data_IF_414576072443
#
_entry.id   IF_414576072443
#
_cell.length_a   1.000
_cell.length_b   1.000
_cell.length_c   1.000
_cell.angle_alpha   90.00
_cell.angle_beta   90.00
_cell.angle_gamma   90.00
#
_symmetry.space_group_name_H-M   'P 1'
#
loop_
_entity.id
_entity.type
_entity.pdbx_description
1 polymer ?
#
# COMPACT_ATOMS: atom_id res chain seq x y z
N UNK A 1 -31.35 15.43 -30.25
CA UNK A 1 -30.52 14.20 -30.23
C UNK A 1 -28.95 15.01 -30.13
N UNK A 2 -28.57 16.06 -29.47
CA UNK A 2 -27.31 16.24 -29.24
C UNK A 2 -25.93 15.33 -28.61
N UNK A 3 -25.63 15.43 -29.44
CA UNK A 3 -24.24 14.24 -29.51
C UNK A 3 -23.03 15.12 -28.72
N UNK A 4 -23.33 14.65 -27.07
CA UNK A 4 -22.45 15.26 -26.25
C UNK A 4 -20.72 14.33 -26.59
N UNK A 5 -20.31 15.24 -27.72
CA UNK A 5 -18.95 14.62 -28.41
C UNK A 5 -17.59 15.11 -26.90
N UNK A 6 -17.08 14.35 -26.37
CA UNK A 6 -16.09 14.54 -25.15
C UNK A 6 -15.31 14.79 -25.80
N UNK A 7 -14.38 16.06 -25.12
CA UNK A 7 -13.90 16.67 -26.05
C UNK A 7 -12.05 16.28 -25.92
N UNK A 8 -11.74 14.84 -25.71
CA UNK A 8 -10.64 14.51 -25.50
C UNK A 8 -9.89 13.38 -26.31
N UNK A 9 -8.83 13.62 -27.07
CA UNK A 9 -7.98 13.07 -27.60
C UNK A 9 -6.56 12.54 -26.56
N UNK A 10 -6.96 11.03 -26.82
CA UNK A 10 -5.66 10.49 -26.01
C UNK A 10 -4.22 10.36 -27.00
N UNK A 11 -3.05 10.99 -26.69
CA UNK A 11 -1.95 10.27 -27.21
C UNK A 11 -1.54 9.54 -26.39
N UNK A 12 -0.92 8.67 -27.13
CA UNK A 12 0.17 7.55 -26.31
C UNK A 12 1.84 8.73 -26.41
N UNK A 13 2.02 8.85 -24.79
CA UNK A 13 3.57 9.83 -24.57
C UNK A 13 4.21 9.09 -24.96
N UNK A 14 4.91 10.03 -25.73
CA UNK A 14 6.48 9.70 -25.86
C UNK A 14 7.19 10.65 -25.27
N UNK A 15 7.79 9.83 -24.01
CA UNK A 15 8.30 10.82 -22.83
C UNK A 15 9.75 10.05 -22.56
N UNK A 16 10.92 10.68 -22.78
CA UNK A 16 12.37 10.15 -22.12
C UNK A 16 12.66 9.27 -20.95
N UNK A 17 10.96 9.19 -20.02
CA UNK A 17 11.40 9.13 -18.86
C UNK A 17 11.53 7.33 -19.05
N UNK A 18 12.59 6.58 -19.21
CA UNK A 18 12.72 5.17 -19.36
C UNK A 18 11.55 4.40 -18.07
N UNK A 19 10.30 4.92 -17.83
CA UNK A 19 9.39 3.59 -17.55
C UNK A 19 9.37 2.25 -17.39
N UNK A 20 9.38 1.32 -16.10
CA UNK A 20 9.52 -0.04 -16.36
C UNK A 20 8.62 -0.55 -17.37
N UNK A 21 8.84 -1.49 -18.36
CA UNK A 21 7.66 -2.17 -19.20
C UNK A 21 6.25 -2.42 -18.55
N UNK A 22 6.21 -2.54 -17.43
CA UNK A 22 5.20 -3.64 -16.74
C UNK A 22 3.57 -2.01 -16.60
N UNK A 23 4.54 -0.80 -16.06
CA UNK A 23 3.93 0.46 -16.44
C UNK A 23 2.93 0.70 -17.95
N UNK A 24 1.61 0.76 -18.07
CA UNK A 24 0.78 1.22 -19.12
C UNK A 24 0.44 2.54 -18.31
N UNK A 25 0.34 3.69 -19.34
CA UNK A 25 -0.68 5.01 -19.28
C UNK A 25 -1.22 5.11 -20.43
N UNK A 26 -2.14 6.08 -19.98
CA UNK A 26 -2.65 6.48 -21.08
C UNK A 26 -2.40 8.41 -20.35
N UNK A 27 -2.02 9.35 -21.44
CA UNK A 27 -2.22 10.74 -20.76
C UNK A 27 -2.97 11.64 -22.20
N UNK A 28 -3.69 13.08 -21.00
CA UNK A 28 -4.42 13.70 -22.07
C UNK A 28 -4.41 14.86 -21.42
N UNK A 29 -4.32 15.77 -21.94
CA UNK A 29 -4.39 17.43 -21.85
C UNK A 29 -5.53 18.17 -21.92
N UNK A 30 -6.27 19.46 -21.53
CA UNK A 30 -7.05 20.19 -21.40
C UNK A 30 -6.72 21.56 -20.55
N UNK A 31 -6.34 22.90 -21.64
CA UNK A 31 -6.19 23.86 -21.06
C UNK A 31 -7.39 24.42 -20.29
N UNK A 32 -7.95 23.95 -19.93
CA UNK A 32 -9.33 24.32 -18.63
C UNK A 32 -8.80 23.74 -17.69
N UNK A 33 -8.84 22.55 -17.53
CA UNK A 33 -8.67 21.33 -16.04
C UNK A 33 -7.12 21.16 -16.26
N UNK A 34 -6.49 20.84 -17.14
CA UNK A 34 -4.79 20.63 -17.18
C UNK A 34 -4.35 18.89 -17.52
N UNK A 35 -3.34 18.37 -17.30
CA UNK A 35 -3.45 17.15 -17.20
C UNK A 35 -4.30 15.96 -16.66
N UNK A 36 -4.69 15.15 -17.16
CA UNK A 36 -4.66 13.55 -16.81
C UNK A 36 -4.27 12.48 -17.37
N UNK A 37 -3.35 11.82 -16.10
CA UNK A 37 -2.62 10.68 -16.57
C UNK A 37 -3.62 9.32 -15.94
N UNK A 38 -3.80 8.16 -16.39
CA UNK A 38 -4.16 7.19 -16.27
C UNK A 38 -3.43 6.35 -16.39
N UNK A 39 -2.54 5.58 -15.33
CA UNK A 39 -1.73 4.44 -15.45
C UNK A 39 -2.52 3.14 -14.78
N UNK A 40 -1.79 1.95 -15.06
CA UNK A 40 -1.90 0.58 -14.39
C UNK A 40 -0.91 -0.23 -14.61
N UNK A 41 -0.63 -1.26 -13.97
CA UNK A 41 0.46 -2.29 -13.77
C UNK A 41 -0.27 -2.92 -12.53
N UNK A 42 0.94 -4.32 -12.28
CA UNK A 42 0.72 -5.28 -11.38
C UNK A 42 1.19 -5.45 -10.28
N UNK A 43 1.03 -5.06 -8.94
CA UNK A 43 1.52 -5.11 -7.64
C UNK A 43 0.73 -5.77 -6.83
N UNK A 44 1.38 -6.71 -5.40
CA UNK A 44 0.60 -6.78 -4.42
C UNK A 44 -0.52 -8.27 -4.94
N UNK A 45 -0.06 -8.78 -5.98
CA UNK A 45 -0.73 -9.95 -6.68
C UNK A 45 -2.31 -9.57 -7.32
N UNK A 46 -2.52 -8.26 -7.64
CA UNK A 46 -3.30 -7.41 -8.05
C UNK A 46 -3.07 -6.16 -9.42
N UNK A 47 -3.98 -5.85 -10.08
CA UNK A 47 -3.46 -4.56 -11.03
C UNK A 47 -4.02 -3.79 -10.34
N UNK A 48 -3.29 -2.75 -9.96
CA UNK A 48 -3.68 -1.41 -9.65
C UNK A 48 -3.51 -0.44 -10.73
N UNK A 49 -5.14 0.56 -10.43
CA UNK A 49 -4.97 1.44 -11.37
C UNK A 49 -5.17 2.64 -10.42
N UNK A 50 -4.33 3.67 -11.36
CA UNK A 50 -3.89 5.07 -10.77
C UNK A 50 -4.49 6.13 -11.85
N UNK A 51 -5.26 7.40 -11.02
CA UNK A 51 -6.10 8.19 -12.49
C UNK A 51 -5.41 9.69 -11.20
N UNK A 52 -4.27 10.27 -11.98
CA UNK A 52 -3.89 11.38 -11.44
C UNK A 52 -4.59 12.98 -12.03
N UNK A 53 -5.23 13.66 -11.60
CA UNK A 53 -5.15 15.09 -12.44
C UNK A 53 -4.35 16.33 -11.59
N UNK A 54 -3.89 17.13 -12.25
CA UNK A 54 -3.43 18.32 -11.99
C UNK A 54 -2.98 19.18 -13.09
N UNK A 55 -2.05 20.44 -12.84
CA UNK A 55 -1.42 21.01 -14.18
C UNK A 55 0.03 20.89 -14.24
N UNK A 56 0.38 19.93 -13.45
CA UNK A 56 1.81 19.63 -13.98
C UNK A 56 2.08 18.59 -15.16
N UNK A 57 2.83 18.72 -16.01
CA UNK A 57 2.75 18.19 -17.02
C UNK A 57 3.33 16.44 -17.35
N UNK A 58 2.74 15.86 -18.24
CA UNK A 58 2.83 14.16 -18.40
C UNK A 58 4.15 13.51 -17.88
N UNK A 59 5.42 14.16 -17.53
CA UNK A 59 6.56 13.97 -17.30
C UNK A 59 6.43 13.58 -15.72
N UNK A 60 6.31 14.52 -15.18
CA UNK A 60 6.13 14.62 -13.58
C UNK A 60 5.29 13.64 -13.00
N UNK A 61 3.72 13.94 -13.66
CA UNK A 61 2.89 12.77 -13.11
C UNK A 61 3.18 11.53 -13.61
N UNK A 62 3.82 11.14 -14.91
CA UNK A 62 5.07 9.66 -14.28
C UNK A 62 5.56 9.03 -13.79
N UNK A 63 6.52 10.66 -13.69
CA UNK A 63 7.69 10.07 -12.00
C UNK A 63 6.97 9.96 -10.92
N UNK A 64 5.52 10.62 -10.36
CA UNK A 64 4.77 10.18 -9.36
C UNK A 64 4.25 8.50 -9.26
N UNK A 65 3.79 8.23 -10.66
CA UNK A 65 3.45 7.34 -10.59
C UNK A 65 4.68 5.78 -10.64
N UNK A 66 5.86 5.80 -10.98
CA UNK A 66 6.85 5.48 -11.24
C UNK A 66 7.33 5.13 -9.50
N UNK A 67 7.14 6.43 -8.87
CA UNK A 67 7.28 6.49 -7.30
C UNK A 67 6.46 5.36 -5.92
N UNK A 68 5.32 5.66 -6.79
CA UNK A 68 4.23 5.14 -6.55
C UNK A 68 4.63 3.47 -6.41
N UNK A 69 4.79 2.71 -7.68
CA UNK A 69 5.24 1.42 -8.10
C UNK A 69 6.06 1.31 -7.53
N UNK A 70 7.42 1.77 -7.35
CA UNK A 70 8.51 1.85 -6.59
C UNK A 70 8.41 0.99 -5.40
N UNK A 71 7.36 2.14 -4.55
CA UNK A 71 7.31 2.07 -3.06
C UNK A 71 6.43 0.95 -2.99
N UNK A 72 5.04 0.21 -3.61
CA UNK A 72 4.70 -0.90 -3.32
C UNK A 72 5.25 -2.33 -3.81
N UNK A 73 6.00 -2.29 -4.80
CA UNK A 73 7.23 -3.30 -5.01
C UNK A 73 7.95 -3.18 -3.79
N UNK A 74 8.71 -2.00 -2.97
CA UNK A 74 9.48 -2.11 -1.76
C UNK A 74 8.14 -3.25 -0.64
N UNK A 75 7.08 -2.72 -0.52
CA UNK A 75 6.07 -2.94 0.46
C UNK A 75 5.85 -4.05 0.47
N UNK A 76 5.74 -4.77 -0.75
CA UNK A 76 5.60 -5.91 -1.10
C UNK A 76 6.66 -6.80 -0.77
N UNK A 77 8.28 -6.94 -1.47
CA UNK A 77 8.94 -7.64 -1.13
C UNK A 77 9.11 -7.34 0.56
N UNK A 78 9.08 -6.94 1.68
CA UNK A 78 9.27 -6.69 2.52
C UNK A 78 8.04 -7.60 3.96
N UNK A 79 7.27 -7.13 3.02
CA UNK A 79 5.97 -8.01 4.04
C UNK A 79 4.45 -8.60 3.39
N UNK A 80 5.12 -9.50 1.94
CA UNK A 80 4.41 -10.44 1.55
C UNK A 80 4.88 -12.10 2.07
N UNK A 81 3.43 -12.32 2.89
CA UNK A 81 3.73 -13.35 3.66
C UNK A 81 3.70 -14.87 2.42
N UNK A 82 3.54 -14.66 1.56
CA UNK A 82 3.53 -15.77 0.59
C UNK A 82 4.93 -16.25 -0.18
N UNK A 83 5.96 -15.24 0.14
CA UNK A 83 7.35 -14.93 -0.61
C UNK A 83 8.20 -15.36 0.30
N UNK A 84 8.52 -16.59 -0.20
CA UNK A 84 9.53 -16.98 0.82
C UNK A 84 11.33 -16.04 0.98
N UNK A 85 11.35 -14.90 0.31
CA UNK A 85 12.56 -14.57 0.05
C UNK A 85 12.17 -13.01 1.13
N UNK A 86 11.05 -12.85 1.59
CA UNK A 86 10.61 -11.46 2.34
C UNK A 86 10.76 -11.18 3.83
N UNK A 87 11.21 -10.47 4.23
CA UNK A 87 11.44 -10.13 5.75
C UNK A 87 10.04 -10.70 6.26
N UNK A 88 9.02 -10.44 6.03
CA UNK A 88 8.19 -11.18 7.26
C UNK A 88 8.31 -12.85 7.07
N UNK A 89 8.59 -13.41 5.86
CA UNK A 89 8.52 -14.81 5.67
C UNK A 89 9.89 -15.58 6.19
N UNK A 90 11.12 -14.56 6.73
CA UNK A 90 12.01 -14.80 7.36
C UNK A 90 11.63 -14.25 8.68
N UNK A 91 11.11 -13.92 9.01
CA UNK A 91 10.65 -13.73 10.82
C UNK A 91 9.88 -14.81 10.77
N UNK A 92 8.78 -15.18 10.42
CA UNK A 92 7.99 -16.60 10.55
C UNK A 92 8.45 -17.55 11.18
N UNK A 93 9.68 -17.60 10.53
CA UNK A 93 10.60 -19.02 10.17
C UNK A 93 11.35 -18.68 11.35
N UNK A 94 12.04 -17.85 11.97
CA UNK A 94 13.23 -17.48 12.66
C UNK A 94 12.83 -16.86 14.35
N UNK A 95 11.49 -15.97 14.30
CA UNK A 95 11.52 -15.20 15.39
C UNK A 95 11.19 -16.23 16.74
N UNK A 96 10.84 -17.24 16.50
CA UNK A 96 10.36 -18.30 17.76
C UNK A 96 11.54 -19.18 18.43
N UNK A 97 12.88 -18.78 17.70
CA UNK A 97 13.98 -19.19 18.64
C UNK A 97 14.71 -18.21 18.97
N UNK A 98 14.98 -16.86 18.85
CA UNK A 98 15.55 -16.20 19.46
C UNK A 98 14.80 -14.61 18.90
N UNK A 99 14.77 -13.51 19.20
CA UNK A 99 14.51 -11.68 18.93
C UNK A 99 15.21 -11.59 17.40
N UNK A 100 14.32 -11.33 16.45
CA UNK A 100 15.16 -10.94 15.64
C UNK A 100 14.67 -9.54 15.22
N UNK A 101 16.16 -9.38 14.45
CA UNK A 101 16.13 -7.77 13.91
C UNK A 101 14.74 -7.45 12.99
N UNK A 102 14.29 -6.45 12.96
CA UNK A 102 13.26 -5.78 12.12
C UNK A 102 13.70 -4.65 11.90
N UNK A 103 13.53 -4.55 10.16
CA UNK A 103 13.26 -3.05 9.60
C UNK A 103 11.92 -1.83 10.04
N UNK A 104 12.60 -0.49 10.39
CA UNK A 104 11.50 0.34 10.92
C UNK A 104 10.45 0.30 10.07
N UNK A 105 10.00 -0.23 8.90
CA UNK A 105 8.50 0.53 8.19
C UNK A 105 8.11 -1.24 8.60
N UNK A 106 8.49 -2.34 8.66
CA UNK A 106 8.13 -3.48 9.26
C UNK A 106 7.58 -3.47 10.90
N UNK A 107 8.69 -2.84 11.38
CA UNK A 107 8.13 -2.77 12.85
C UNK A 107 7.11 -1.61 13.45
N UNK A 108 7.10 -0.88 12.22
CA UNK A 108 6.32 0.42 12.13
C UNK A 108 4.53 -0.81 12.23
N UNK A 109 4.47 -1.13 10.76
CA UNK A 109 3.27 -1.95 10.91
C UNK A 109 2.80 -2.93 11.59
N UNK A 110 3.63 -3.90 12.13
CA UNK A 110 3.73 -4.85 13.21
C UNK A 110 2.79 -4.02 14.27
N UNK A 111 3.50 -3.12 14.78
CA UNK A 111 2.93 -2.35 15.90
C UNK A 111 1.43 -1.65 15.88
N UNK A 112 1.24 -1.11 14.80
CA UNK A 112 -0.32 -1.02 14.52
C UNK A 112 -1.09 -2.17 14.45
N UNK A 113 -0.80 -3.36 13.88
CA UNK A 113 -1.49 -4.35 13.73
C UNK A 113 -1.47 -4.98 15.31
N UNK A 114 -0.99 -4.84 16.36
CA UNK A 114 -1.18 -5.11 17.72
C UNK A 114 -2.26 -4.15 18.44
N UNK A 115 -1.54 -2.57 17.84
CA UNK A 115 -2.91 -1.64 18.58
C UNK A 115 -4.25 -1.93 17.95
N UNK A 116 -3.88 -2.35 16.72
CA UNK A 116 -5.54 -2.88 15.80
C UNK A 116 -6.45 -3.63 16.29
N UNK A 117 -5.58 -5.30 16.66
CA UNK A 117 -6.47 -5.86 17.72
C UNK A 117 -6.82 -5.80 18.89
N UNK A 118 -5.88 -4.71 19.61
CA UNK A 118 -6.81 -4.13 20.80
C UNK A 118 -7.65 -3.20 20.51
N UNK A 119 -8.19 -2.51 19.64
CA UNK A 119 -8.82 -1.40 19.17
C UNK A 119 -10.05 -2.41 18.80
N UNK A 120 -9.80 -3.56 18.33
CA UNK A 120 -11.21 -4.02 17.47
C UNK A 120 -11.39 -5.35 18.46
N UNK A 121 -11.06 -4.97 19.75
CA UNK A 121 -11.53 -6.59 21.12
C UNK A 121 -10.97 -7.77 19.73
N UNK A 122 -9.99 -7.67 19.33
CA UNK A 122 -9.75 -8.91 18.66
C UNK A 122 -10.54 -9.93 17.34
N UNK A 123 -10.72 -8.45 16.60
CA UNK A 123 -11.88 -9.00 15.62
C UNK A 123 -10.53 -8.69 14.58
N UNK A 124 -9.54 -8.17 14.10
CA UNK A 124 -8.45 -8.30 13.58
C UNK A 124 -7.22 -8.89 14.23
N UNK A 125 -6.96 -9.74 14.22
CA UNK A 125 -5.93 -10.50 14.12
C UNK A 125 -4.86 -10.86 13.05
N UNK A 126 -3.64 -10.40 12.91
CA UNK A 126 -2.62 -10.85 11.81
C UNK A 126 -1.71 -12.20 12.10
N UNK A 127 -2.32 -13.20 13.63
CA UNK A 127 -1.64 -14.58 14.35
C UNK A 127 -2.55 -15.71 13.41
N UNK A 128 -4.14 -14.68 12.66
CA UNK A 128 -4.99 -15.89 12.42
C UNK A 128 -4.62 -17.44 11.70
N UNK A 129 -3.34 -17.15 10.38
CA UNK A 129 -3.29 -18.30 9.75
C UNK A 129 -2.10 -18.91 10.63
N UNK A 130 -1.69 -18.44 12.01
CA UNK A 130 -0.85 -19.43 13.10
C UNK A 130 -1.72 -21.24 12.79
N UNK A 131 -0.64 -22.48 12.54
CA UNK A 131 -1.38 -23.95 12.51
C UNK A 131 -2.19 -24.09 13.77
N UNK A 132 -1.66 -23.73 14.98
CA UNK A 132 -2.39 -23.66 16.15
C UNK A 132 -2.72 -22.68 16.78
N UNK A 133 -4.06 -21.92 16.35
CA UNK A 133 -4.23 -20.58 16.49
C UNK A 133 -5.43 -20.97 17.40
N UNK A 134 -5.05 -19.64 18.09
CA UNK A 134 -5.97 -19.84 19.59
C UNK A 134 -6.35 -18.46 19.79
N UNK A 135 -7.93 -18.06 20.16
CA UNK A 135 -7.97 -16.69 20.38
C UNK A 135 -7.07 -16.06 21.51
N UNK A 136 -6.14 -14.68 21.10
CA UNK A 136 -5.12 -14.28 21.74
C UNK A 136 -3.78 -14.60 21.49
N UNK A 137 -3.81 -15.20 20.65
CA UNK A 137 -2.54 -15.65 20.64
C UNK A 137 -1.71 -14.57 19.81
N UNK A 138 -1.79 -13.48 19.65
CA UNK A 138 -1.47 -12.04 18.92
C UNK A 138 -0.55 -11.62 20.44
N UNK A 139 -1.15 -12.29 21.38
CA UNK A 139 -0.36 -11.61 23.16
C UNK A 139 1.57 -12.65 23.09
N UNK A 140 1.53 -13.50 22.42
CA UNK A 140 2.38 -14.38 21.60
C UNK A 140 3.41 -13.45 21.01
N UNK A 141 3.13 -12.59 20.39
CA UNK A 141 4.18 -11.87 19.96
C UNK A 141 4.73 -10.50 20.40
N UNK A 142 6.07 -10.65 20.93
CA UNK A 142 6.66 -9.48 21.61
C UNK A 142 7.95 -8.51 20.65
N UNK A 143 7.04 -7.58 21.19
CA UNK A 143 8.12 -6.73 19.96
C UNK A 143 9.02 -5.52 20.79
N UNK A 144 9.73 -5.23 20.74
CA UNK A 144 10.99 -4.54 21.73
C UNK A 144 11.50 -2.77 21.30
N UNK A 145 10.51 -1.80 21.31
CA UNK A 145 11.14 -0.82 21.10
C UNK A 145 12.11 -0.45 20.85
N UNK A 146 12.70 -0.53 21.76
CA UNK A 146 14.42 -0.12 21.82
C UNK A 146 15.69 -0.52 21.26
N UNK A 147 15.38 -1.96 20.90
CA UNK A 147 16.06 -2.74 19.55
C UNK A 147 15.13 -3.20 18.69
N UNK A 148 14.09 -2.62 18.80
CA UNK A 148 13.48 -2.56 17.28
C UNK A 148 13.34 -4.12 16.68
N UNK A 149 12.87 -5.19 17.85
CA UNK A 149 13.00 -6.54 17.76
C UNK A 149 11.76 -7.29 17.15
N UNK A 150 11.51 -8.66 17.12
CA UNK A 150 10.30 -9.32 17.36
C UNK A 150 10.82 -10.74 17.76
N UNK A 151 9.95 -11.45 18.86
CA UNK A 151 10.14 -12.43 19.29
C UNK A 151 9.29 -13.06 19.36
N UNK A 152 8.81 -14.35 19.01
CA UNK A 152 7.62 -15.52 19.04
C UNK A 152 7.51 -16.17 20.11
N UNK A 153 6.90 -15.83 21.47
CA UNK A 153 6.73 -16.55 22.56
C UNK A 153 6.88 -18.09 22.97
N UNK A 154 6.26 -18.35 21.45
CA UNK A 154 5.45 -20.30 21.32
C UNK A 154 5.96 -20.31 19.94
N UNK A 155 6.51 -21.79 19.75
CA UNK A 155 6.48 -21.98 18.66
C UNK A 155 5.17 -21.85 17.56
N UNK A 156 5.31 -22.21 16.31
CA UNK A 156 3.76 -22.19 15.41
C UNK A 156 3.59 -21.18 15.07
N UNK A 157 3.28 -19.74 15.69
CA UNK A 157 3.01 -18.51 15.42
C UNK A 157 3.89 -18.24 14.24
N UNK A 158 2.56 -17.72 13.80
CA UNK A 158 3.32 -16.58 12.41
C UNK A 158 2.26 -15.26 12.01
N UNK A 159 2.25 -14.74 11.57
CA UNK A 159 2.24 -13.11 11.11
C UNK A 159 1.68 -13.01 9.90
N UNK A 160 0.89 -12.61 9.60
CA UNK A 160 0.19 -12.16 7.84
C UNK A 160 -0.40 -11.26 7.78
N UNK A 161 0.32 -10.58 7.40
CA UNK A 161 -0.21 -8.85 6.42
C UNK A 161 -0.88 -8.79 5.84
N UNK A 162 -1.65 -9.88 4.53
CA UNK A 162 -2.25 -9.68 3.55
C UNK A 162 -3.45 -9.22 3.83
N UNK A 163 -3.93 -8.88 4.77
CA UNK A 163 -5.30 -7.99 5.40
C UNK A 163 -5.02 -6.48 5.75
N UNK A 164 -3.77 -6.49 6.03
CA UNK A 164 -3.20 -5.31 6.31
C UNK A 164 -2.87 -4.10 4.88
N UNK A 165 -2.31 -4.87 4.46
CA UNK A 165 -0.72 -4.17 3.81
C UNK A 165 -1.35 -3.49 2.56
N UNK A 166 -2.42 -3.94 2.04
CA UNK A 166 -3.09 -3.38 1.10
C UNK A 166 -3.42 -1.58 1.87
N UNK A 167 -4.26 -1.38 2.88
CA UNK A 167 -4.87 -0.42 2.97
C UNK A 167 -3.23 0.79 3.55
N UNK A 168 -2.23 -0.04 4.19
CA UNK A 168 -1.11 0.71 4.24
C UNK A 168 -0.66 1.30 3.28
N UNK A 169 -0.31 0.08 2.11
CA UNK A 169 0.25 0.99 0.92
C UNK A 169 -0.48 1.91 0.22
N UNK A 170 -2.43 2.11 0.54
CA UNK A 170 -2.84 3.15 0.03
C UNK A 170 -2.99 4.52 0.86
N UNK A 171 -2.69 4.34 2.02
CA UNK A 171 -1.65 5.41 2.49
C UNK A 171 -0.93 6.39 2.57
N UNK A 172 0.14 5.09 2.36
CA UNK A 172 1.58 5.27 2.15
C UNK A 172 1.48 6.11 1.01
N UNK A 173 0.67 5.72 -0.22
CA UNK A 173 0.30 6.59 -1.84
C UNK A 173 -0.19 8.41 -1.34
N UNK A 174 -0.96 7.85 -0.52
CA UNK A 174 -1.67 9.08 -0.20
C UNK A 174 -0.53 10.19 -0.14
N UNK A 175 0.30 9.85 1.21
CA UNK A 175 0.98 10.71 1.57
C UNK A 175 2.48 11.11 0.76
N UNK A 176 2.61 10.42 -0.34
CA UNK A 176 3.35 10.05 -1.23
C UNK A 176 2.81 11.17 -2.54
N UNK A 177 1.77 11.41 -2.93
CA UNK A 177 0.83 12.06 -3.52
C UNK A 177 0.49 13.26 -3.03
N UNK A 178 0.45 13.56 -1.68
CA UNK A 178 0.36 14.84 -1.08
C UNK A 178 2.16 15.83 -0.89
N UNK A 179 3.25 14.91 -1.21
CA UNK A 179 4.74 15.30 -1.04
C UNK A 179 4.76 16.36 -2.86
N UNK A 180 3.87 15.14 -3.75
CA UNK A 180 4.37 15.61 -5.13
C UNK A 180 3.18 16.61 -5.35
N UNK A 181 2.52 17.51 -4.36
CA UNK A 181 1.34 18.35 -4.78
C UNK A 181 0.29 17.68 -5.85
N UNK A 182 -0.22 16.72 -5.48
CA UNK A 182 -1.37 16.17 -6.36
C UNK A 182 -2.36 16.04 -5.73
N UNK A 183 -3.30 17.27 -6.50
CA UNK A 183 -4.13 17.54 -5.62
C UNK A 183 -5.50 15.98 -5.87
N UNK A 184 -5.80 15.77 -7.20
CA UNK A 184 -6.46 15.22 -7.44
C UNK A 184 -6.28 13.65 -7.73
N UNK A 185 -6.43 12.58 -7.26
CA UNK A 185 -6.60 11.18 -7.47
C UNK A 185 -7.25 10.14 -6.98
N UNK A 186 -7.32 8.88 -8.03
CA UNK A 186 -8.14 7.83 -7.70
C UNK A 186 -7.09 6.46 -7.51
N UNK A 187 -7.05 6.24 -6.87
CA UNK A 187 -5.79 4.54 -7.09
C UNK A 187 -7.40 3.35 -6.49
N UNK A 188 -7.34 2.34 -7.63
CA UNK A 188 -7.83 1.37 -7.04
C UNK A 188 -6.98 0.17 -7.69
N UNK A 189 -6.96 -0.55 -6.02
CA UNK A 189 -6.20 -1.87 -5.40
C UNK A 189 -7.42 -3.09 -5.98
N UNK A 190 -7.99 -4.05 -6.91
CA UNK A 190 -8.79 -4.30 -6.50
C UNK A 190 -8.98 -5.30 -5.50
N UNK A 191 -10.31 -5.30 -5.25
CA UNK A 191 -10.58 -5.60 -3.50
C UNK A 191 -10.94 -4.45 -2.98
N UNK A 192 -10.45 -3.51 -3.11
CA UNK A 192 -10.63 -2.38 -1.91
C UNK A 192 -10.95 -1.23 -3.25
N UNK A 193 -11.61 -0.75 -3.25
CA UNK A 193 -11.96 0.49 -3.79
C UNK A 193 -11.90 1.88 -2.81
N UNK A 194 -10.59 2.24 -3.07
CA UNK A 194 -10.06 3.38 -2.69
C UNK A 194 -10.68 4.79 -3.35
N UNK A 195 -11.60 5.14 -3.56
CA UNK A 195 -11.95 6.45 -4.00
C UNK A 195 -11.10 6.98 -3.08
N UNK A 196 -9.63 8.33 -3.19
CA UNK A 196 -9.60 9.34 -2.55
C UNK A 196 -9.80 10.76 -2.93
N UNK A 197 -10.91 11.05 -2.66
CA UNK A 197 -11.73 12.16 -2.42
C UNK A 197 -10.58 12.67 -1.59
N UNK A 198 -9.71 13.93 -1.85
CA UNK A 198 -9.73 14.88 -1.02
C UNK A 198 -10.65 14.84 -0.17
N UNK A 199 -10.70 14.35 1.05
CA UNK A 199 -11.48 14.47 1.93
C UNK A 199 -10.63 15.34 2.98
N UNK A 200 -11.74 16.83 3.39
CA UNK A 200 -10.99 17.61 4.06
C UNK A 200 -10.76 17.90 5.50
N UNK A 201 -11.05 16.35 6.08
CA UNK A 201 -10.98 15.82 7.36
C UNK A 201 -9.96 15.15 8.00
N UNK A 202 -8.82 15.06 7.50
CA UNK A 202 -7.70 14.94 8.05
C UNK A 202 -7.63 13.34 8.98
N UNK A 203 -8.40 12.87 8.02
CA UNK A 203 -8.72 11.24 8.76
C UNK A 203 -8.15 10.47 7.60
N UNK A 204 -7.05 9.41 8.21
CA UNK A 204 -6.38 8.45 7.10
C UNK A 204 -7.31 7.60 6.73
N UNK A 205 -7.00 6.60 5.61
CA UNK A 205 -7.74 5.75 4.95
C UNK A 205 -7.96 4.08 6.02
N UNK A 206 -6.83 4.45 6.39
CA UNK A 206 -6.68 3.30 7.93
C UNK A 206 -7.84 3.37 9.00
N UNK A 207 -8.05 4.52 9.16
CA UNK A 207 -8.96 4.95 10.71
C UNK A 207 -10.53 4.61 10.38
N UNK A 208 -10.37 4.77 8.92
CA UNK A 208 -11.94 4.62 8.23
C UNK A 208 -12.20 3.11 7.90
N UNK A 209 -11.18 2.38 7.51
CA UNK A 209 -11.27 0.73 7.51
C UNK A 209 -11.69 0.30 8.89
N UNK A 210 -11.73 1.06 9.86
CA UNK A 210 -11.72 0.18 11.06
C UNK A 210 -12.75 1.17 11.81
N UNK A 211 -13.71 1.26 11.04
CA UNK A 211 -15.13 1.70 11.82
C UNK A 211 -16.16 1.56 10.62
#
# INVERSE_FOLDING_TARGET
MQNCGLPFHFSLGNTDLKMPDVIKHLYKYSPSQGGLLYAWFPSMHTRVDIMLCGRQGEDILLSVVDAVYKMLCRLEKMANYYDADSELAYLNRTASVHPQQVSHELYDMLTFCVDCYTRTAGCFDVTIHSADYTPNLIRSVQLSPQERTLLFLQPGVTINLSGFLKGYALEKTRKLLQHYEVKDALINMYWLLGIIPWLMDGRSVLDRALF
#
